data_IF_205920034495
#
_entry.id   IF_205920034495
#
_cell.length_a   1.000
_cell.length_b   1.000
_cell.length_c   1.000
_cell.angle_alpha   90.00
_cell.angle_beta   90.00
_cell.angle_gamma   90.00
#
_symmetry.space_group_name_H-M   'P 1'
#
loop_
_entity.id
_entity.type
_entity.pdbx_description
1 polymer ?
#
# COMPACT_ATOMS: atom_id res chain seq x y z
N UNK A 1 17.77 14.54 -4.06
CA UNK A 1 17.56 13.31 -2.97
C UNK A 1 16.01 13.11 -2.75
N UNK A 2 15.73 12.02 -3.09
CA UNK A 2 14.43 11.64 -3.56
C UNK A 2 14.45 10.76 -2.10
N UNK A 3 13.68 11.31 -0.70
CA UNK A 3 12.97 10.95 0.14
C UNK A 3 12.36 9.70 0.13
N UNK A 4 12.47 8.59 0.94
CA UNK A 4 11.42 7.54 0.71
C UNK A 4 9.79 7.72 1.62
N UNK A 5 8.86 7.14 0.84
CA UNK A 5 7.59 7.44 1.85
C UNK A 5 7.33 6.67 3.08
N UNK A 6 6.79 7.33 4.07
CA UNK A 6 6.67 6.92 5.44
C UNK A 6 4.92 6.58 5.67
N UNK A 7 4.89 5.68 6.08
CA UNK A 7 3.76 4.93 7.04
C UNK A 7 3.68 5.44 8.46
N UNK A 8 2.94 5.41 8.64
CA UNK A 8 2.63 5.41 10.34
C UNK A 8 1.07 4.34 10.56
N UNK A 9 1.52 3.62 11.06
CA UNK A 9 0.34 2.50 11.35
C UNK A 9 -0.42 3.23 12.16
N UNK A 10 -1.71 3.37 12.36
CA UNK A 10 -2.70 3.55 13.41
C UNK A 10 -3.20 2.57 13.92
N UNK A 11 -3.75 1.42 12.82
CA UNK A 11 -4.73 0.50 13.66
C UNK A 11 -4.54 -0.95 12.74
N UNK A 12 -4.09 -2.08 13.19
CA UNK A 12 -3.50 -3.53 12.64
C UNK A 12 -4.91 -4.62 13.11
N UNK A 13 -5.14 -5.12 12.09
CA UNK A 13 -6.25 -6.16 13.00
C UNK A 13 -6.05 -7.27 11.88
N UNK A 14 -5.39 -8.50 12.72
CA UNK A 14 -5.15 -9.79 11.89
C UNK A 14 -6.89 -10.60 11.92
N UNK A 15 -7.59 -11.09 11.15
CA UNK A 15 -8.86 -11.75 10.95
C UNK A 15 -8.29 -12.99 10.39
N UNK A 16 -8.90 -14.41 10.94
CA UNK A 16 -9.20 -15.40 9.94
C UNK A 16 -8.51 -16.15 8.60
N UNK A 17 -8.86 -14.75 8.10
CA UNK A 17 -8.15 -15.03 6.53
C UNK A 17 -7.65 -13.71 6.09
N UNK A 18 -7.75 -12.47 6.74
CA UNK A 18 -7.62 -10.96 6.62
C UNK A 18 -6.59 -10.33 7.53
N UNK A 19 -5.56 -9.74 6.91
CA UNK A 19 -5.01 -8.43 7.62
C UNK A 19 -5.73 -7.15 7.00
N UNK A 20 -5.68 -6.20 8.00
CA UNK A 20 -6.83 -4.77 7.83
C UNK A 20 -4.99 -4.05 8.33
N UNK A 21 -5.00 -3.30 7.48
CA UNK A 21 -3.89 -2.27 7.56
C UNK A 21 -4.82 -0.49 7.85
N UNK A 22 -4.79 0.33 8.89
CA UNK A 22 -5.07 1.79 8.96
C UNK A 22 -4.30 2.74 8.93
N UNK A 23 -4.02 3.66 8.52
CA UNK A 23 -2.69 4.43 8.70
C UNK A 23 -2.43 5.94 8.20
N UNK A 24 -1.42 6.53 7.91
CA UNK A 24 -0.70 7.64 7.34
C UNK A 24 -0.16 7.49 6.74
N UNK A 25 -0.07 7.86 5.54
CA UNK A 25 1.61 8.74 4.46
C UNK A 25 1.60 9.61 4.42
N UNK A 26 3.20 9.57 4.89
CA UNK A 26 3.68 10.97 4.75
C UNK A 26 4.95 10.74 3.10
N UNK A 27 4.64 11.92 2.29
CA UNK A 27 5.15 11.74 0.81
C UNK A 27 6.55 12.51 1.26
N UNK A 28 7.73 11.87 0.30
CA UNK A 28 9.06 12.27 0.72
C UNK A 28 9.28 14.11 -0.19
N UNK A 29 8.60 14.45 0.06
CA UNK A 29 8.70 15.95 -0.35
C UNK A 29 7.40 16.52 0.27
N UNK A 30 7.80 18.13 -0.13
CA UNK A 30 6.96 19.19 0.95
C UNK A 30 5.93 19.21 0.33
N UNK A 31 4.36 19.27 1.22
CA UNK A 31 3.31 19.23 0.82
C UNK A 31 2.48 20.87 0.80
N UNK A 32 2.02 21.04 0.38
CA UNK A 32 0.81 22.57 0.29
C UNK A 32 0.31 23.00 1.46
N UNK A 33 -0.34 21.67 2.08
CA UNK A 33 -1.56 20.81 2.75
C UNK A 33 -0.72 20.41 4.14
N UNK A 34 -1.46 20.12 5.23
CA UNK A 34 -1.27 19.65 6.57
C UNK A 34 -2.09 18.82 6.84
N UNK A 35 -2.30 18.42 5.76
CA UNK A 35 -3.98 16.98 6.23
C UNK A 35 -2.95 15.47 6.17
N UNK A 36 -3.32 15.03 6.60
CA UNK A 36 -2.89 13.81 6.74
C UNK A 36 -3.13 12.58 5.22
N UNK A 37 -2.52 11.96 4.49
CA UNK A 37 -2.85 10.89 3.78
C UNK A 37 -3.29 9.68 4.34
N UNK A 38 -5.05 9.07 4.28
CA UNK A 38 -5.13 8.06 4.97
C UNK A 38 -4.80 6.63 4.17
N UNK A 39 -4.48 5.89 4.82
CA UNK A 39 -4.49 4.98 3.77
C UNK A 39 -4.81 3.55 4.92
N UNK A 40 -5.97 2.62 3.85
CA UNK A 40 -6.98 1.59 4.15
C UNK A 40 -6.08 0.32 3.18
N UNK A 41 -5.62 -1.09 3.85
CA UNK A 41 -5.35 -1.88 3.01
C UNK A 41 -5.77 -3.03 3.95
N UNK A 42 -6.19 -3.83 2.74
CA UNK A 42 -7.02 -5.38 3.27
C UNK A 42 -5.63 -6.45 2.52
N UNK A 43 -4.89 -7.33 2.87
CA UNK A 43 -4.50 -8.20 1.95
C UNK A 43 -5.69 -9.71 2.61
N UNK A 44 -5.83 -10.30 1.95
CA UNK A 44 -6.43 -11.20 1.84
C UNK A 44 -6.00 -12.58 1.37
N UNK A 45 -6.27 -13.98 1.28
CA UNK A 45 -5.69 -15.31 0.73
C UNK A 45 -4.83 -14.95 -0.49
N UNK A 46 -5.31 -14.43 -1.53
CA UNK A 46 -5.34 -14.09 -2.69
C UNK A 46 -5.04 -12.71 -3.64
N UNK A 47 -5.50 -12.32 -2.98
CA UNK A 47 -5.67 -10.12 -2.72
C UNK A 47 -5.25 -9.69 -2.11
N UNK A 48 -4.58 -8.54 -2.38
CA UNK A 48 -4.27 -7.07 -1.46
C UNK A 48 -4.67 -5.69 -2.56
N UNK A 49 -5.62 -5.31 -1.26
CA UNK A 49 -6.66 -3.99 -1.83
C UNK A 49 -6.09 -3.06 -0.88
N UNK A 50 -6.11 -2.00 -1.63
CA UNK A 50 -5.43 -0.52 -1.05
C UNK A 50 -6.42 -0.05 -1.48
N UNK A 51 -6.74 1.77 -0.22
CA UNK A 51 -7.56 2.93 -0.87
C UNK A 51 -6.78 3.47 -0.44
N UNK A 52 -6.33 5.01 -1.11
CA UNK A 52 -5.69 6.02 -0.93
C UNK A 52 -7.05 6.70 -0.64
N UNK A 53 -6.52 8.11 0.01
CA UNK A 53 -6.82 9.54 -0.43
C UNK A 53 -6.67 10.25 -2.01
N UNK A 54 -7.38 10.35 -2.92
CA UNK A 54 -6.94 10.72 -3.97
C UNK A 54 -6.23 12.26 -4.06
N UNK A 55 -6.75 12.60 -2.89
CA UNK A 55 -6.76 14.47 -3.03
C UNK A 55 -4.72 14.43 -3.19
N UNK A 56 -4.48 15.03 -4.41
CA UNK A 56 -3.16 14.63 -5.01
C UNK A 56 -2.12 14.12 -5.17
N UNK A 57 -1.55 13.12 -4.22
CA UNK A 57 -0.72 12.41 -4.03
C UNK A 57 -0.95 10.81 -3.76
N UNK A 58 -1.95 10.49 -4.65
CA UNK A 58 -2.88 9.10 -4.57
C UNK A 58 -2.23 8.77 -5.77
N UNK A 59 -1.99 9.27 -6.74
CA UNK A 59 -1.38 8.89 -7.99
C UNK A 59 0.10 8.70 -8.10
N UNK A 60 0.91 9.56 -7.71
CA UNK A 60 2.29 9.51 -7.27
C UNK A 60 2.86 8.17 -6.46
N UNK A 61 1.49 8.27 -5.65
CA UNK A 61 1.90 6.71 -4.40
C UNK A 61 1.43 5.74 -5.40
N UNK A 62 0.41 5.33 -5.69
CA UNK A 62 0.50 3.99 -7.03
C UNK A 62 1.02 3.74 -7.59
N UNK A 63 1.85 4.79 -8.69
CA UNK A 63 3.04 4.86 -9.56
C UNK A 63 4.38 4.29 -8.56
N UNK A 64 4.22 4.80 -7.05
CA UNK A 64 5.71 3.95 -6.17
C UNK A 64 5.37 2.88 -5.95
N UNK A 65 4.01 2.64 -5.98
CA UNK A 65 4.03 1.05 -5.46
C UNK A 65 4.04 -0.37 -6.11
N UNK A 66 3.65 -0.09 -7.81
CA UNK A 66 3.65 -0.65 -8.82
C UNK A 66 5.19 -0.85 -9.65
N UNK A 67 6.28 -0.25 -9.01
CA UNK A 67 7.49 -0.01 -8.69
C UNK A 67 7.91 -1.19 -8.48
N UNK A 68 7.48 -1.20 -7.05
CA UNK A 68 7.80 -2.09 -5.98
C UNK A 68 7.12 -3.37 -6.13
N UNK A 69 6.36 -3.90 -6.19
CA UNK A 69 5.60 -5.18 -6.74
C UNK A 69 5.41 -5.78 -8.12
N UNK A 70 6.45 -4.98 -8.88
CA UNK A 70 6.59 -5.21 -10.40
C UNK A 70 5.10 -5.02 -10.90
N UNK A 71 4.64 -5.25 -12.49
CA UNK A 71 3.80 -5.42 -13.45
C UNK A 71 2.85 -6.74 -12.73
N UNK A 72 1.78 -6.49 -12.20
CA UNK A 72 0.92 -7.65 -11.83
C UNK A 72 0.83 -8.24 -13.50
N UNK A 73 0.60 -10.02 -13.61
CA UNK A 73 0.41 -10.39 -14.70
C UNK A 73 -0.47 -9.74 -15.25
N UNK A 74 -1.65 -8.96 -14.96
CA UNK A 74 -3.19 -8.72 -14.88
C UNK A 74 -3.45 -7.41 -15.10
N UNK A 75 -2.01 -6.16 -14.90
CA UNK A 75 -2.69 -5.28 -14.16
C UNK A 75 -3.63 -4.66 -12.71
N UNK A 76 -2.84 -3.86 -11.85
CA UNK A 76 -3.64 -3.47 -10.85
C UNK A 76 -5.10 -2.78 -11.34
N UNK A 77 -5.84 -3.69 -10.45
CA UNK A 77 -7.50 -3.02 -10.71
C UNK A 77 -7.72 -1.74 -10.05
N UNK A 78 -7.50 -0.30 -11.04
CA UNK A 78 -7.90 0.55 -10.41
C UNK A 78 -9.36 1.25 -10.31
N UNK A 79 -10.25 1.11 -9.22
CA UNK A 79 -11.48 1.88 -9.28
C UNK A 79 -11.28 3.23 -8.59
N UNK A 80 -11.75 4.20 -9.25
CA UNK A 80 -11.73 5.05 -8.17
C UNK A 80 -13.31 5.40 -7.83
N UNK A 81 -13.37 5.72 -6.39
CA UNK A 81 -14.95 5.85 -5.80
C UNK A 81 -15.12 7.77 -5.65
N UNK A 82 -16.45 8.09 -6.31
CA UNK A 82 -16.44 9.62 -5.85
C UNK A 82 -17.48 9.97 -7.58
N UNK A 83 -17.82 11.19 -7.13
CA UNK A 83 -18.14 12.07 -8.45
C UNK A 83 -16.91 12.49 -9.29
N UNK A 84 -16.78 12.56 -10.12
CA UNK A 84 -15.21 12.96 -10.69
C UNK A 84 -15.52 14.69 -10.48
N UNK A 85 -16.24 15.35 -10.56
CA UNK A 85 -16.14 16.80 -10.17
C UNK A 85 -16.06 17.05 -8.43
N UNK A 86 -16.26 16.13 -7.74
CA UNK A 86 -15.74 15.98 -6.14
C UNK A 86 -14.16 15.71 -6.40
N UNK A 87 -12.92 16.63 -6.83
CA UNK A 87 -12.17 16.13 -6.09
C UNK A 87 -11.19 16.69 -5.20
N UNK A 88 -11.92 17.01 -3.98
CA UNK A 88 -11.85 17.09 -2.59
C UNK A 88 -12.60 15.44 -2.38
N UNK A 89 -11.41 14.63 -1.61
CA UNK A 89 -12.27 13.33 -0.77
C UNK A 89 -12.50 11.96 -1.85
N UNK A 90 -11.99 11.78 -3.16
CA UNK A 90 -12.16 10.93 -3.68
C UNK A 90 -11.40 9.95 -3.67
N UNK A 91 -11.70 8.53 -3.43
CA UNK A 91 -10.89 7.52 -3.03
C UNK A 91 -10.24 6.76 -3.84
N UNK A 92 -9.51 6.26 -4.09
CA UNK A 92 -8.69 5.53 -4.94
C UNK A 92 -8.24 4.03 -4.51
N UNK A 93 -9.07 3.09 -5.37
CA UNK A 93 -9.32 2.22 -4.68
C UNK A 93 -8.34 0.93 -5.79
N UNK A 94 -7.20 0.32 -5.28
CA UNK A 94 -6.19 -0.38 -6.09
C UNK A 94 -5.97 -1.95 -5.72
N UNK A 95 -6.77 -3.07 -6.28
CA UNK A 95 -6.60 -4.26 -6.24
C UNK A 95 -5.53 -5.06 -6.97
N UNK A 96 -4.59 -5.81 -6.60
CA UNK A 96 -3.56 -6.68 -6.92
C UNK A 96 -4.22 -8.14 -6.50
N UNK A 97 -4.04 -9.07 -7.31
CA UNK A 97 -4.29 -10.40 -7.29
C UNK A 97 -3.17 -10.86 -7.77
N UNK A 98 -2.83 -11.88 -6.88
CA UNK A 98 -1.87 -13.18 -6.65
C UNK A 98 -2.04 -14.97 -6.05
N UNK A 99 -1.10 -15.44 -7.36
CA UNK A 99 -1.58 -16.89 -6.56
C UNK A 99 -1.12 -16.83 -5.11
N UNK A 100 -2.21 -17.92 -4.41
CA UNK A 100 -2.29 -17.85 -2.49
C UNK A 100 -0.93 -18.32 -2.23
N UNK A 101 0.07 -19.02 -2.81
CA UNK A 101 0.91 -20.05 -2.50
C UNK A 101 2.31 -18.65 -2.32
N UNK A 102 1.99 -16.86 -2.98
CA UNK A 102 2.77 -15.85 -2.93
C UNK A 102 2.62 -15.25 -1.90
N UNK A 103 1.57 -15.41 -1.20
CA UNK A 103 1.01 -14.67 0.59
C UNK A 103 1.87 -14.56 1.21
N UNK A 104 2.83 -15.34 1.31
CA UNK A 104 3.57 -15.16 2.45
C UNK A 104 4.81 -14.06 2.16
N UNK A 105 5.20 -14.31 0.89
CA UNK A 105 6.51 -13.05 -0.01
C UNK A 105 5.67 -12.07 -0.17
N UNK A 106 3.99 -11.78 -0.45
CA UNK A 106 3.69 -10.84 -0.56
C UNK A 106 3.87 -9.68 0.47
N UNK A 107 3.41 -11.12 1.90
CA UNK A 107 3.08 -10.19 3.26
C UNK A 107 4.28 -9.46 3.87
N UNK A 108 5.75 -10.51 3.39
CA UNK A 108 7.18 -9.96 3.79
C UNK A 108 7.33 -8.73 2.90
N UNK A 109 7.35 -8.70 1.69
CA UNK A 109 7.23 -7.61 1.26
C UNK A 109 6.58 -5.94 1.47
N UNK A 110 5.04 -6.59 1.64
CA UNK A 110 4.22 -5.41 2.73
C UNK A 110 5.13 -4.82 3.91
N UNK A 111 5.44 -6.02 4.72
CA UNK A 111 5.99 -5.72 6.09
C UNK A 111 7.70 -4.76 5.61
N UNK A 112 8.25 -5.17 4.97
CA UNK A 112 9.42 -4.37 4.34
C UNK A 112 9.66 -2.84 3.81
N UNK A 113 8.14 -2.82 2.97
CA UNK A 113 8.10 -1.75 2.48
C UNK A 113 7.03 -0.37 3.22
N UNK A 114 5.94 -1.48 4.21
CA UNK A 114 5.47 -0.46 5.37
C UNK A 114 6.69 0.06 6.43
N UNK A 115 7.65 -0.27 6.18
CA UNK A 115 9.03 -0.43 7.56
C UNK A 115 8.47 -1.34 8.99
N UNK A 116 7.26 -1.72 8.90
CA UNK A 116 6.68 -2.26 10.00
C UNK A 116 6.37 -3.51 10.11
N UNK A 117 6.28 -4.68 11.24
CA UNK A 117 6.25 -6.28 11.30
C UNK A 117 5.08 -6.22 11.27
N UNK A 118 4.32 -7.22 10.49
CA UNK A 118 3.19 -7.52 10.31
C UNK A 118 3.13 -9.08 11.00
N UNK A 119 1.63 -9.32 11.40
CA UNK A 119 1.53 -10.55 11.81
C UNK A 119 1.57 -12.01 10.81
N UNK A 120 1.93 -12.75 10.64
CA UNK A 120 2.63 -14.05 9.78
C UNK A 120 3.94 -13.34 8.89
N UNK A 121 4.15 -12.68 8.57
CA UNK A 121 5.55 -12.03 7.82
C UNK A 121 6.59 -12.82 8.94
N UNK A 122 7.97 -13.11 8.14
CA UNK A 122 8.67 -13.80 8.77
C UNK A 122 9.74 -12.62 9.37
N UNK A 123 10.27 -12.80 10.64
CA UNK A 123 11.15 -11.82 11.48
C UNK A 123 12.12 -11.36 10.38
N UNK A 124 12.09 -10.65 9.55
CA UNK A 124 13.48 -10.09 9.08
C UNK A 124 14.10 -11.30 8.66
N UNK A 125 13.40 -11.49 7.03
CA UNK A 125 14.95 -11.80 6.04
C UNK A 125 15.28 -10.28 5.18
N UNK A 126 16.33 -10.97 5.12
CA UNK A 126 17.21 -9.71 4.40
C UNK A 126 16.46 -8.77 3.38
N UNK A 127 16.57 -7.17 3.16
CA UNK A 127 16.20 -6.25 2.74
C UNK A 127 16.08 -6.81 1.21
N UNK A 128 15.36 -6.49 0.47
CA UNK A 128 15.82 -6.54 -0.95
C UNK A 128 17.03 -5.40 -1.78
N UNK A 129 17.66 -5.65 -0.99
CA UNK A 129 18.99 -4.28 -1.43
C UNK A 129 20.27 -4.90 -1.33
N UNK A 130 19.96 -6.13 -2.47
CA UNK A 130 21.49 -6.42 -2.66
C UNK A 130 21.48 -7.50 -3.75
N UNK A 131 20.74 -7.53 -4.66
CA UNK A 131 21.14 -8.41 -5.82
C UNK A 131 21.80 -7.63 -6.70
N UNK A 132 23.35 -7.64 -6.84
CA UNK A 132 24.45 -7.31 -8.42
C UNK A 132 23.97 -6.23 -9.00
#
# INVERSE_FOLDING_TARGET
>A
MEGTWKFEILHQEARSRRLILEGHITPPYPRPYHDPLFFYLVLGPDYLSLEVSRDFDGDNFLAYLARLWGPPEEGPRIQVGGRQDDEEGALQLVEYHFLLDLRPKVLNRLAAFLGHPLPGAAPNGPSPTEEA
#
